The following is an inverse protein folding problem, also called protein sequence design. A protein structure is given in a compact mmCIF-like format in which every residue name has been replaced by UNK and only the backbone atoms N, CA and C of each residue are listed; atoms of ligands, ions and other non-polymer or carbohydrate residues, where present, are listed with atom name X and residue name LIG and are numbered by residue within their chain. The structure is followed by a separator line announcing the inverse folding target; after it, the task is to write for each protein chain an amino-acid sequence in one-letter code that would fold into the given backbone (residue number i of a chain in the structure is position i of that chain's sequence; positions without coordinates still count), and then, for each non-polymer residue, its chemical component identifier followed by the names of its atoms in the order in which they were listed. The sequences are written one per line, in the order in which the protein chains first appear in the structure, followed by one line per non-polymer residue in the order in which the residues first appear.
data_IF_312383952636
#
_entry.id   IF_312383952636
#
_cell.length_a   1.000
_cell.length_b   1.000
_cell.length_c   1.000
_cell.angle_alpha   90.00
_cell.angle_beta   90.00
_cell.angle_gamma   90.00
#
_symmetry.space_group_name_H-M   'P 1'
#
loop_
_entity.id
_entity.type
_entity.pdbx_description
1 polymer ?
#
# COMPACT_ATOMS: atom_id res chain seq x y z
N UNK A 1 -62.47 1.58 -3.24
CA UNK A 1 -62.04 2.45 -1.59
C UNK A 1 -60.71 1.03 -1.38
N UNK A 2 -60.91 -0.23 -1.44
CA UNK A 2 -59.84 -1.60 -1.41
C UNK A 2 -58.72 -1.58 -2.43
N UNK A 3 -58.47 -0.99 -3.48
CA UNK A 3 -57.96 -1.07 -4.63
C UNK A 3 -56.69 0.05 -4.49
N UNK A 4 -56.83 1.07 -3.96
CA UNK A 4 -56.07 2.22 -3.51
C UNK A 4 -55.41 2.05 -2.05
N UNK A 5 -56.15 1.04 -1.09
CA UNK A 5 -55.76 0.75 0.12
C UNK A 5 -54.55 -0.20 -0.15
N UNK A 6 -54.62 -1.25 -0.98
CA UNK A 6 -53.64 -2.05 -1.57
C UNK A 6 -52.47 -1.80 -2.04
N UNK A 7 -53.01 -0.61 -3.42
CA UNK A 7 -51.63 0.31 -3.77
C UNK A 7 -50.51 0.83 -2.97
N UNK A 8 -51.50 2.04 -2.18
CA UNK A 8 -50.83 2.61 -1.44
C UNK A 8 -50.18 1.39 -0.09
N UNK A 9 -50.57 0.67 0.10
CA UNK A 9 -49.80 -0.49 0.78
C UNK A 9 -48.60 -0.93 0.37
N UNK A 10 -49.05 -1.41 -1.16
CA UNK A 10 -47.68 -1.96 -1.64
C UNK A 10 -46.44 -0.98 -1.81
N UNK A 11 -47.26 0.46 -2.66
CA UNK A 11 -46.21 1.47 -2.34
C UNK A 11 -45.24 1.28 -1.21
N UNK A 12 -45.52 1.76 -0.03
CA UNK A 12 -44.87 1.72 1.32
C UNK A 12 -43.88 0.31 1.57
N UNK A 13 -44.68 -0.75 0.98
CA UNK A 13 -43.67 -2.25 1.54
C UNK A 13 -42.06 -1.67 0.44
N UNK A 14 -42.63 -1.34 -1.21
CA UNK A 14 -41.72 -0.91 -1.52
C UNK A 14 -40.41 -0.31 -1.17
N UNK A 15 -41.10 0.71 -0.80
CA UNK A 15 -40.27 1.98 -0.17
C UNK A 15 -39.39 1.09 1.28
N UNK A 16 -40.26 0.93 1.72
CA UNK A 16 -39.76 0.14 3.13
C UNK A 16 -38.36 -1.01 2.64
N UNK A 17 -38.84 -1.75 1.89
CA UNK A 17 -37.96 -2.71 1.22
C UNK A 17 -36.74 -2.03 0.62
N UNK A 18 -36.79 -1.37 -0.11
CA UNK A 18 -35.28 -0.25 -0.63
C UNK A 18 -34.96 0.54 0.44
N UNK A 19 -35.63 1.00 1.42
CA UNK A 19 -34.99 1.62 2.59
C UNK A 19 -33.90 0.62 3.24
N UNK A 20 -34.57 -0.65 4.20
CA UNK A 20 -33.91 -1.75 4.41
C UNK A 20 -32.65 -2.30 3.64
N UNK A 21 -32.88 -2.46 1.93
CA UNK A 21 -31.76 -2.35 1.35
C UNK A 21 -30.78 -1.21 1.30
N UNK A 22 -30.77 -0.04 2.06
CA UNK A 22 -29.85 0.73 1.41
C UNK A 22 -29.10 1.05 2.90
N UNK A 23 -29.91 0.99 3.85
CA UNK A 23 -29.18 0.73 5.48
C UNK A 23 -28.32 -0.17 5.56
N UNK A 24 -28.72 -1.73 5.23
CA UNK A 24 -27.82 -2.69 4.70
C UNK A 24 -26.55 -3.02 4.02
N UNK A 25 -26.19 -1.68 3.63
CA UNK A 25 -25.17 -1.82 2.56
C UNK A 25 -24.09 -0.89 3.37
N UNK A 26 -22.98 -1.51 3.74
CA UNK A 26 -21.74 -1.01 4.44
C UNK A 26 -20.64 -0.68 3.54
N UNK A 27 -20.47 0.58 3.99
CA UNK A 27 -19.32 1.32 2.96
C UNK A 27 -17.79 0.88 3.56
N UNK A 28 -16.78 0.33 3.25
CA UNK A 28 -15.61 0.23 4.17
C UNK A 28 -13.86 0.82 3.21
N UNK A 29 -13.34 1.44 3.45
CA UNK A 29 -11.91 1.46 3.05
C UNK A 29 -11.18 1.25 3.29
N UNK A 30 -10.22 0.26 2.28
CA UNK A 30 -9.11 -0.14 1.79
C UNK A 30 -7.77 0.56 1.04
N UNK A 31 -7.00 0.87 1.74
CA UNK A 31 -5.88 1.33 1.28
C UNK A 31 -4.88 -0.04 0.81
N UNK A 32 -4.31 0.59 -0.28
CA UNK A 32 -2.99 -0.54 -0.68
C UNK A 32 -1.86 0.71 -0.87
N UNK A 33 -1.06 0.02 -0.73
CA UNK A 33 0.57 -0.34 -1.63
C UNK A 33 0.90 -1.28 -1.92
N UNK A 34 1.17 -1.18 -3.90
CA UNK A 34 1.56 -2.23 -4.31
C UNK A 34 3.04 -1.65 -4.92
N UNK A 35 4.16 -2.52 -4.36
CA UNK A 35 5.32 -2.31 -4.56
C UNK A 35 5.96 -3.39 -5.95
N UNK A 36 5.84 -2.81 -7.35
CA UNK A 36 5.69 -3.69 -8.56
C UNK A 36 6.56 -3.54 -9.31
N UNK A 37 7.22 -4.29 -10.38
CA UNK A 37 8.00 -4.22 -11.32
C UNK A 37 7.11 -3.43 -12.68
N UNK A 38 7.42 -2.63 -12.84
CA UNK A 38 6.55 -1.74 -14.00
C UNK A 38 5.62 -0.92 -13.00
N UNK A 39 4.90 -0.03 -14.24
CA UNK A 39 3.52 0.75 -13.81
C UNK A 39 2.28 -0.12 -13.72
N UNK A 40 1.78 0.24 -12.74
CA UNK A 40 0.02 0.08 -12.62
C UNK A 40 -0.95 0.88 -12.53
N UNK A 41 -2.28 0.33 -12.89
CA UNK A 41 -3.51 0.66 -12.58
C UNK A 41 -4.16 -0.11 -12.09
N UNK A 42 -5.07 0.50 -11.29
CA UNK A 42 -6.86 -0.26 -10.37
C UNK A 42 -7.51 -0.28 -11.68
N UNK A 43 -8.02 -0.99 -11.38
CA UNK A 43 -8.99 -1.72 -12.31
C UNK A 43 -10.31 -1.49 -10.99
N UNK A 44 -10.31 -1.73 -9.92
CA UNK A 44 -11.60 -2.01 -9.21
C UNK A 44 -11.40 -3.15 -8.30
N UNK A 45 -12.66 -3.82 -7.52
CA UNK A 45 -12.43 -4.91 -6.70
C UNK A 45 -13.52 -6.10 -6.42
N UNK A 46 -13.28 -7.05 -6.35
CA UNK A 46 -14.51 -7.92 -6.43
C UNK A 46 -14.33 -8.54 -4.99
N UNK A 47 -15.54 -9.45 -4.73
CA UNK A 47 -15.74 -10.04 -3.51
C UNK A 47 -16.43 -11.49 -3.75
N UNK A 48 -15.05 -12.46 -4.20
CA UNK A 48 -14.98 -13.34 -4.47
C UNK A 48 -15.00 -14.86 -3.01
N UNK A 49 -15.62 -15.68 -2.50
CA UNK A 49 -15.73 -16.45 -1.45
C UNK A 49 -14.89 -15.92 -0.20
N UNK A 50 -15.99 -14.82 0.00
CA UNK A 50 -15.66 -13.57 1.22
C UNK A 50 -13.94 -13.40 1.35
N UNK A 51 -13.81 -13.52 0.04
CA UNK A 51 -12.04 -12.78 0.05
C UNK A 51 -12.55 -11.18 -0.56
N UNK A 52 -11.67 -10.37 -0.37
CA UNK A 52 -11.71 -8.69 -1.34
C UNK A 52 -10.50 -9.17 -2.34
N UNK A 53 -11.14 -9.00 -3.19
CA UNK A 53 -9.46 -9.33 -4.33
C UNK A 53 -9.94 -8.00 -4.85
N UNK A 54 -8.30 -6.82 -5.13
CA UNK A 54 -7.96 -5.37 -5.49
C UNK A 54 -7.41 -6.29 -6.72
N UNK A 55 -8.05 -5.23 -7.91
CA UNK A 55 -7.55 -5.79 -8.84
C UNK A 55 -7.07 -4.28 -9.47
N UNK A 56 -5.69 -4.95 -10.43
CA UNK A 56 -4.74 -4.21 -10.69
C UNK A 56 -4.27 -4.63 -12.15
N UNK A 57 -4.26 -3.97 -13.44
CA UNK A 57 -3.10 -4.12 -14.84
C UNK A 57 -1.91 -3.57 -14.90
N UNK A 58 -1.23 -4.14 -15.42
CA UNK A 58 -0.19 -3.75 -16.02
C UNK A 58 0.30 -2.96 -16.95
N UNK A 59 0.59 -1.80 -16.93
CA UNK A 59 0.68 -0.52 -18.10
C UNK A 59 1.41 -0.69 -18.82
N UNK A 60 2.77 -1.01 -18.06
CA UNK A 60 4.33 -1.18 -18.65
C UNK A 60 5.13 -2.05 -17.64
N UNK A 61 5.53 -3.12 -18.14
CA UNK A 61 6.67 -3.81 -18.24
C UNK A 61 8.29 -3.31 -17.75
N UNK A 62 8.42 -3.66 -16.28
CA UNK A 62 9.87 -2.68 -16.26
C UNK A 62 10.67 -3.30 -15.15
N UNK A 63 11.78 -4.03 -15.20
CA UNK A 63 12.65 -4.11 -14.03
C UNK A 63 12.64 -3.23 -12.86
N UNK A 64 12.18 -2.08 -13.11
CA UNK A 64 12.29 -1.14 -11.84
C UNK A 64 11.13 -1.57 -11.22
N UNK A 65 11.51 -1.20 -10.22
CA UNK A 65 10.45 -1.36 -8.97
C UNK A 65 9.68 -0.02 -8.32
N UNK A 66 7.98 -0.27 -8.84
CA UNK A 66 7.46 1.37 -8.56
C UNK A 66 6.38 0.98 -7.33
N UNK A 67 6.30 1.96 -6.92
CA UNK A 67 5.16 1.87 -5.63
C UNK A 67 3.84 2.60 -6.12
N UNK A 68 3.12 1.99 -6.01
CA UNK A 68 1.45 2.44 -6.61
C UNK A 68 0.30 2.02 -5.72
N UNK A 69 0.38 3.24 -5.17
CA UNK A 69 -1.04 3.86 -4.16
C UNK A 69 -2.34 3.76 -4.83
N UNK A 70 -3.73 3.08 -3.79
CA UNK A 70 -4.59 2.87 -4.24
C UNK A 70 -5.86 2.81 -3.16
N UNK A 71 -6.65 3.98 -3.20
CA UNK A 71 -7.70 3.61 -1.88
C UNK A 71 -9.19 2.87 -3.18
N UNK A 72 -9.46 1.74 -2.24
CA UNK A 72 -10.89 1.08 -2.83
C UNK A 72 -11.83 1.64 -1.54
N UNK A 73 -12.75 1.87 -1.89
CA UNK A 73 -14.78 2.05 -1.36
C UNK A 73 -15.50 0.63 -1.77
N UNK A 74 -14.60 -0.41 -0.61
CA UNK A 74 -15.66 -1.47 -0.58
C UNK A 74 -16.91 -1.45 -0.34
N UNK A 75 -17.93 -1.42 -0.59
CA UNK A 75 -19.34 -2.46 -0.34
C UNK A 75 -19.53 -3.20 -0.54
N UNK A 76 -20.24 -3.55 1.03
CA UNK A 76 -20.70 -5.12 1.05
C UNK A 76 -22.36 -5.01 1.30
N UNK A 77 -23.07 -5.63 0.40
CA UNK A 77 -24.45 -5.97 0.90
C UNK A 77 -24.98 -7.22 1.98
N UNK A 78 -25.22 -6.63 2.97
CA UNK A 78 -25.82 -7.71 4.25
C UNK A 78 -24.52 -8.00 5.02
N UNK A 79 -23.18 -7.31 4.73
CA UNK A 79 -22.16 -7.78 5.66
C UNK A 79 -21.76 -6.75 6.49
N UNK A 80 -20.82 -6.77 7.65
CA UNK A 80 -20.20 -5.88 8.09
C UNK A 80 -18.96 -6.76 7.93
N UNK A 81 -18.20 -6.23 6.90
CA UNK A 81 -16.87 -6.49 6.33
C UNK A 81 -15.82 -6.17 8.14
N UNK A 82 -15.63 -7.43 8.35
CA UNK A 82 -14.48 -7.21 9.23
C UNK A 82 -12.89 -7.22 9.19
N UNK A 83 -12.37 -6.38 8.91
CA UNK A 83 -11.39 -5.94 8.07
C UNK A 83 -10.28 -6.81 8.71
N UNK A 84 -10.35 -6.78 9.86
CA UNK A 84 -9.71 -7.79 10.51
C UNK A 84 -9.23 -8.67 10.33
N UNK A 85 -10.44 -9.54 10.14
CA UNK A 85 -10.44 -10.97 9.93
C UNK A 85 -10.31 -10.75 8.25
N UNK A 86 -11.37 -9.83 7.15
CA UNK A 86 -11.16 -10.09 6.05
C UNK A 86 -10.06 -10.47 5.40
N UNK A 87 -9.61 -11.57 4.48
CA UNK A 87 -8.57 -11.74 3.57
C UNK A 87 -8.86 -10.88 2.15
N UNK A 88 -7.79 -10.26 2.23
CA UNK A 88 -7.53 -9.26 0.97
C UNK A 88 -6.50 -10.15 0.57
N UNK A 89 -6.50 -9.57 -0.70
CA UNK A 89 -5.63 -10.24 -2.29
C UNK A 89 -5.22 -9.52 -2.92
N UNK A 90 -4.27 -9.19 -3.62
CA UNK A 90 -4.10 -8.09 -4.74
C UNK A 90 -3.81 -9.13 -6.19
N UNK A 91 -4.61 -8.67 -6.98
CA UNK A 91 -4.44 -9.45 -8.32
C UNK A 91 -4.16 -8.40 -9.44
N UNK A 92 -2.66 -8.92 -9.61
CA UNK A 92 -2.30 -7.75 -10.71
C UNK A 92 -2.19 -8.77 -11.86
N UNK A 93 -2.90 -8.13 -12.86
CA UNK A 93 -2.93 -9.54 -14.29
C UNK A 93 -2.74 -10.67 -14.51
N UNK A 94 -3.63 -11.24 -13.59
CA UNK A 94 -3.90 -12.63 -12.98
C UNK A 94 -2.69 -13.21 -12.15
N UNK A 95 -1.56 -12.42 -11.65
CA UNK A 95 -0.90 -12.43 -10.73
C UNK A 95 -1.41 -12.17 -9.24
N UNK A 96 -1.52 -13.51 -8.11
CA UNK A 96 -2.16 -13.01 -6.83
C UNK A 96 -1.33 -12.98 -5.84
N UNK A 97 -1.21 -11.91 -5.33
CA UNK A 97 -0.23 -10.92 -4.18
C UNK A 97 -0.85 -10.96 -2.88
N UNK A 98 -0.09 -11.39 -2.01
CA UNK A 98 -0.93 -11.57 -0.18
C UNK A 98 -0.24 -10.72 0.20
N UNK A 99 -0.78 -9.45 0.21
CA UNK A 99 0.07 -8.70 1.63
C UNK A 99 0.68 -9.20 3.05
N UNK A 100 1.90 -9.34 3.25
CA UNK A 100 2.04 -9.45 4.17
C UNK A 100 2.52 -8.45 5.20
N UNK A 101 2.28 -6.71 4.77
CA UNK A 101 2.05 -5.76 5.92
C UNK A 101 0.13 -5.59 5.94
N UNK A 102 -0.10 -5.31 7.04
CA UNK A 102 -1.50 -4.93 7.28
C UNK A 102 -1.13 -3.87 8.93
N UNK A 103 -2.09 -2.55 8.50
CA UNK A 103 -2.41 -1.92 9.31
C UNK A 103 -3.15 -0.81 9.31
N UNK A 104 -3.74 -0.08 10.77
CA UNK A 104 -5.06 0.36 10.66
C UNK A 104 -4.85 1.62 9.94
N UNK A 105 -5.73 2.77 9.32
CA UNK A 105 -5.33 3.79 8.60
C UNK A 105 -6.44 4.70 9.78
N UNK A 106 -6.25 5.21 9.97
CA UNK A 106 -6.63 6.38 10.43
C UNK A 106 -7.22 7.35 9.53
N UNK A 107 -8.49 6.97 8.87
CA UNK A 107 -9.13 8.03 7.92
C UNK A 107 -8.97 9.18 8.77
N UNK A 108 -8.04 10.71 8.15
CA UNK A 108 -8.33 11.67 8.51
C UNK A 108 -9.95 12.62 8.21
N UNK A 109 -10.69 11.92 6.84
CA UNK A 109 -11.37 12.71 6.44
C UNK A 109 -13.12 12.66 6.80
N UNK A 110 -13.34 13.35 7.97
CA UNK A 110 -14.66 14.02 7.75
C UNK A 110 -15.33 13.54 8.40
N UNK A 111 -15.08 13.16 10.14
CA UNK A 111 -16.57 12.91 11.10
C UNK A 111 -17.49 11.67 10.99
N UNK A 112 -16.67 10.54 10.66
CA UNK A 112 -17.38 9.05 10.17
C UNK A 112 -16.36 8.30 10.56
N UNK A 113 -15.82 8.01 12.17
CA UNK A 113 -15.40 7.29 12.23
C UNK A 113 -15.12 5.35 11.46
N UNK A 114 -14.37 5.60 10.24
CA UNK A 114 -14.34 4.45 9.44
C UNK A 114 -12.66 4.27 9.43
N UNK A 115 -12.97 2.93 10.68
CA UNK A 115 -11.74 2.02 10.15
C UNK A 115 -11.06 1.54 8.83
N UNK A 116 -10.46 2.34 8.24
CA UNK A 116 -9.60 1.75 7.43
C UNK A 116 -8.39 0.76 7.31
N UNK A 117 -7.65 0.11 6.33
CA UNK A 117 -6.72 -0.45 6.50
C UNK A 117 -6.22 -0.61 5.91
N UNK A 118 -4.88 -0.11 5.89
CA UNK A 118 -3.64 -0.39 4.63
C UNK A 118 -2.94 -1.83 4.76
N UNK A 119 -2.63 -2.10 3.34
CA UNK A 119 -2.01 -3.15 3.25
C UNK A 119 -0.90 -3.04 2.24
N UNK A 120 0.17 -3.57 2.27
CA UNK A 120 1.11 -3.69 1.68
C UNK A 120 1.75 -4.40 1.02
N UNK A 121 1.72 -5.09 -0.51
CA UNK A 121 1.80 -5.84 -1.54
C UNK A 121 2.73 -5.98 -2.11
N UNK A 122 3.83 -7.37 -2.49
CA UNK A 122 5.00 -7.55 -3.47
C UNK A 122 4.87 -8.41 -4.28
N UNK A 123 5.52 -8.95 -4.98
CA UNK A 123 6.05 -9.83 -5.88
C UNK A 123 7.34 -10.56 -5.08
N UNK A 124 7.85 -9.70 -4.28
CA UNK A 124 9.35 -9.86 -3.42
C UNK A 124 8.46 -9.72 -2.32
N UNK A 125 9.79 -10.19 -1.31
CA UNK A 125 10.03 -9.92 0.02
C UNK A 125 9.99 -8.67 0.34
N UNK A 126 9.48 -7.95 1.51
CA UNK A 126 9.22 -6.82 1.66
C UNK A 126 10.47 -6.62 2.63
N UNK A 127 10.88 -7.61 3.12
CA UNK A 127 12.12 -7.17 3.83
C UNK A 127 13.11 -6.67 2.97
N UNK A 128 13.61 -7.41 1.64
CA UNK A 128 14.69 -7.13 1.02
C UNK A 128 14.00 -5.70 -0.21
N UNK A 129 13.13 -4.74 0.31
CA UNK A 129 12.64 -3.54 -0.31
C UNK A 129 13.43 -2.46 0.61
N UNK A 130 13.84 -1.36 0.06
CA UNK A 130 13.98 -0.41 0.51
C UNK A 130 13.20 1.26 -0.26
N UNK A 131 12.76 2.05 0.60
CA UNK A 131 12.12 3.62 -0.14
C UNK A 131 13.61 4.27 0.28
N UNK A 132 14.11 4.59 -0.99
CA UNK A 132 15.51 5.36 -0.39
C UNK A 132 15.44 7.10 -1.46
N UNK A 133 14.96 7.41 -0.13
CA UNK A 133 14.49 9.28 -0.42
C UNK A 133 15.89 9.82 -0.86
N UNK A 134 15.94 10.50 -2.05
CA UNK A 134 16.70 11.20 -3.06
C UNK A 134 16.86 12.36 -2.83
N UNK A 135 17.88 13.23 -2.24
CA UNK A 135 17.60 14.30 -2.35
C UNK A 135 17.40 15.04 -3.66
N UNK A 136 17.17 16.75 -3.97
CA UNK A 136 16.80 17.14 -5.11
C UNK A 136 18.45 17.35 -5.68
N UNK A 137 18.49 17.43 -6.80
CA UNK A 137 19.63 17.59 -7.96
C UNK A 137 20.16 16.22 -8.04
N UNK A 138 19.57 15.38 -7.27
CA UNK A 138 20.30 14.17 -7.44
C UNK A 138 19.85 12.72 -7.82
N UNK A 139 20.10 11.83 -8.23
CA UNK A 139 19.75 10.51 -8.89
C UNK A 139 20.59 9.32 -8.13
N UNK A 140 19.82 8.71 -7.66
CA UNK A 140 20.25 7.09 -7.22
C UNK A 140 21.24 6.46 -8.69
N UNK A 141 22.19 5.82 -7.96
CA UNK A 141 22.67 5.05 -8.73
C UNK A 141 22.67 3.50 -8.52
N UNK A 142 23.14 3.21 -7.02
CA UNK A 142 23.35 2.02 -6.55
C UNK A 142 23.86 2.09 -4.83
N UNK A 143 23.21 0.74 -4.42
CA UNK A 143 23.73 0.48 -3.00
C UNK A 143 25.00 -0.25 -2.76
N UNK A 144 26.16 0.12 -2.16
CA UNK A 144 26.96 -0.46 -1.43
C UNK A 144 26.57 -1.02 -0.41
N UNK A 145 27.82 -1.92 0.48
CA UNK A 145 27.73 -2.71 1.84
C UNK A 145 29.04 -2.73 2.28
N UNK A 146 30.05 -1.64 2.99
CA UNK A 146 31.24 -1.60 3.32
C UNK A 146 31.20 -1.37 4.73
N UNK A 147 32.15 -2.18 5.55
CA UNK A 147 32.49 -2.01 7.05
C UNK A 147 30.57 -1.65 7.65
N UNK A 148 30.25 -1.84 8.07
CA UNK A 148 28.98 -2.19 8.52
C UNK A 148 28.52 -0.72 8.31
N UNK A 149 28.88 0.26 6.81
CA UNK A 149 27.90 1.83 6.45
C UNK A 149 27.44 0.89 5.07
N UNK A 150 25.98 0.81 5.09
CA UNK A 150 25.12 1.38 3.94
C UNK A 150 25.40 1.98 2.81
N UNK A 151 26.33 2.62 2.29
CA UNK A 151 26.51 3.52 1.17
C UNK A 151 25.59 3.85 0.09
N UNK A 152 24.28 4.44 -0.12
CA UNK A 152 23.96 5.20 -1.33
C UNK A 152 24.77 6.33 -2.00
N UNK A 153 24.90 5.50 -3.37
CA UNK A 153 25.64 6.06 -4.41
C UNK A 153 24.28 6.71 -5.49
N UNK A 154 25.27 8.48 -5.46
CA UNK A 154 24.47 9.10 -6.12
C UNK A 154 25.07 9.76 -7.34
N UNK A 155 24.47 10.47 -8.16
CA UNK A 155 24.72 11.23 -9.47
C UNK A 155 24.21 12.57 -9.43
N UNK A 156 25.16 13.62 -9.53
CA UNK A 156 24.35 14.98 -10.00
C UNK A 156 23.66 14.87 -10.79
N UNK A 157 22.70 15.66 -11.13
CA UNK A 157 21.80 15.95 -12.19
C UNK A 157 20.00 15.68 -12.42
N UNK A 158 19.72 15.00 -11.16
CA UNK A 158 18.46 14.41 -10.99
C UNK A 158 17.56 15.62 -10.33
N UNK A 159 15.93 15.02 -10.43
CA UNK A 159 14.91 15.51 -9.67
C UNK A 159 14.92 15.43 -8.37
N UNK A 160 16.26 14.76 -7.68
CA UNK A 160 15.06 13.75 -6.51
C UNK A 160 13.83 12.93 -6.28
N UNK A 161 13.41 12.70 -5.05
CA UNK A 161 12.76 11.87 -5.10
C UNK A 161 12.52 10.81 -3.69
N UNK A 162 11.68 9.56 -4.22
CA UNK A 162 11.90 8.22 -3.91
C UNK A 162 12.31 7.04 -4.82
N UNK A 163 13.44 5.88 -4.66
CA UNK A 163 13.73 5.27 -5.63
C UNK A 163 12.98 4.27 -4.73
N UNK A 164 12.10 3.11 -5.14
CA UNK A 164 12.05 1.90 -4.43
C UNK A 164 13.04 0.40 -5.03
N UNK A 165 13.67 0.62 -4.30
CA UNK A 165 15.05 -0.27 -4.49
C UNK A 165 14.96 -2.18 -3.71
N UNK A 166 15.15 -2.86 -4.96
CA UNK A 166 15.17 -3.69 -4.03
C UNK A 166 16.71 -4.52 -4.01
N UNK A 167 17.07 -5.20 -3.00
CA UNK A 167 18.43 -5.43 -2.67
C UNK A 167 18.89 -6.30 -1.81
N UNK A 168 19.49 -7.35 -1.86
CA UNK A 168 19.89 -8.36 -0.84
C UNK A 168 20.70 -7.85 0.16
N UNK A 169 20.95 -6.72 0.10
CA UNK A 169 21.97 -5.78 1.32
C UNK A 169 20.87 -5.65 2.21
N UNK A 170 19.67 -5.22 1.59
CA UNK A 170 19.30 -4.62 2.77
C UNK A 170 18.47 -5.75 3.44
N UNK A 171 17.94 -6.44 2.81
CA UNK A 171 17.28 -7.79 3.28
C UNK A 171 18.23 -8.66 4.70
N UNK A 172 19.84 -8.74 4.40
CA UNK A 172 20.35 -9.37 4.58
C UNK A 172 20.80 -8.68 6.05
N UNK A 173 20.40 -7.11 5.91
CA UNK A 173 20.79 -6.24 7.56
C UNK A 173 19.79 -5.82 7.89
N UNK A 174 18.71 -5.57 7.51
CA UNK A 174 17.41 -4.81 7.84
C UNK A 174 16.87 -4.80 9.69
N UNK A 175 17.69 -5.98 10.49
CA UNK A 175 17.41 -5.42 11.58
C UNK A 175 18.74 -4.61 12.02
N UNK A 176 20.20 -4.77 11.67
CA UNK A 176 20.74 -3.56 12.08
C UNK A 176 20.62 -2.21 11.33
N UNK A 177 19.89 -2.00 10.16
CA UNK A 177 19.19 -1.00 9.71
C UNK A 177 18.32 -0.22 10.84
N UNK A 178 17.52 -1.01 11.44
CA UNK A 178 16.34 -0.53 12.12
C UNK A 178 16.50 -0.20 13.41
N UNK A 179 17.73 -1.03 13.54
CA UNK A 179 18.06 -0.74 15.34
C UNK A 179 19.46 0.82 15.61
N UNK A 180 19.80 1.07 13.85
CA UNK A 180 20.56 1.91 13.94
C UNK A 180 22.22 1.40 13.90
N UNK A 181 22.38 -0.11 14.18
CA UNK A 181 23.70 -0.56 13.99
C UNK A 181 24.60 -0.53 13.28
N UNK A 182 23.84 0.05 11.36
CA UNK A 182 24.10 -0.34 10.64
C UNK A 182 24.58 2.01 10.08
N UNK A 183 25.63 2.36 9.79
CA UNK A 183 25.83 3.21 9.71
C UNK A 183 25.25 3.67 8.46
N UNK A 184 24.61 4.79 7.88
CA UNK A 184 23.91 5.08 6.03
C UNK A 184 24.56 5.71 6.24
N UNK A 185 25.12 5.76 4.73
CA UNK A 185 26.10 7.32 3.75
C UNK A 185 25.38 7.40 2.65
N UNK A 186 24.93 8.42 2.18
CA UNK A 186 24.93 8.95 0.94
C UNK A 186 26.05 9.86 0.59
N UNK A 187 26.61 9.38 -0.82
CA UNK A 187 27.79 10.14 -1.47
C UNK A 187 27.62 10.06 -3.19
N UNK A 188 28.24 11.55 -3.54
CA UNK A 188 28.28 11.57 -5.13
C UNK A 188 29.37 11.54 -5.27
N UNK A 189 30.56 10.93 -4.74
CA UNK A 189 32.24 10.80 -4.87
C UNK A 189 32.89 12.18 -4.26
N UNK A 190 31.64 13.18 -4.08
CA UNK A 190 32.25 14.29 -3.41
C UNK A 190 32.28 15.03 -2.57
N UNK A 191 30.84 14.63 -2.11
CA UNK A 191 30.11 14.89 -0.69
C UNK A 191 29.72 13.89 -0.21
N UNK A 192 30.01 13.76 1.04
CA UNK A 192 29.25 12.97 1.97
C UNK A 192 27.73 13.55 2.59
N UNK A 193 26.60 12.74 3.14
CA UNK A 193 25.77 13.07 3.99
C UNK A 193 25.23 12.14 5.04
N UNK A 194 25.04 12.02 5.83
CA UNK A 194 24.53 10.65 7.22
C UNK A 194 22.50 10.71 6.45
N UNK A 195 22.62 9.61 6.61
CA UNK A 195 21.60 9.17 6.31
C UNK A 195 20.63 8.64 7.48
N UNK A 196 19.31 8.15 7.81
CA UNK A 196 18.65 7.62 8.98
C UNK A 196 17.57 6.88 8.26
N UNK A 197 17.16 5.83 8.91
CA UNK A 197 16.30 4.96 8.75
C UNK A 197 15.04 5.12 9.39
N UNK A 198 14.13 5.51 9.03
CA UNK A 198 12.96 5.36 9.17
C UNK A 198 12.06 3.97 9.04
N UNK A 199 11.44 3.81 9.89
CA UNK A 199 10.55 1.97 9.78
C UNK A 199 8.85 2.83 9.53
N UNK A 200 8.72 2.20 7.95
CA UNK A 200 7.27 2.63 7.64
C UNK A 200 6.74 1.46 8.39
N UNK A 201 5.52 1.78 9.74
CA UNK A 201 4.43 1.21 9.69
C UNK A 201 4.52 0.32 11.08
N UNK A 202 3.33 -0.42 11.04
CA UNK A 202 3.04 -1.02 12.84
C UNK A 202 3.99 -2.22 12.68
N UNK A 203 3.28 -3.18 13.07
CA UNK A 203 3.63 -4.94 13.52
C UNK A 203 3.48 -5.16 12.29
N UNK A 204 4.43 -6.12 11.05
CA UNK A 204 4.44 -6.92 10.15
C UNK A 204 5.78 -6.69 9.36
N UNK A 205 6.01 -7.66 8.40
CA UNK A 205 7.25 -7.22 6.85
C UNK A 205 7.05 -6.20 6.26
N UNK A 206 6.87 -4.66 6.96
CA UNK A 206 7.30 -3.60 5.64
C UNK A 206 8.47 -3.35 5.27
N UNK A 207 8.76 -3.03 4.37
CA UNK A 207 9.60 -1.41 3.62
C UNK A 207 10.25 -0.25 4.43
N UNK A 208 11.45 -0.68 4.43
CA UNK A 208 12.28 0.72 5.56
C UNK A 208 12.33 1.90 4.83
N UNK A 209 11.99 3.09 4.86
CA UNK A 209 12.32 4.27 4.00
C UNK A 209 13.42 4.73 4.57
N UNK A 210 15.09 5.04 3.82
CA UNK A 210 15.84 5.67 3.74
C UNK A 210 16.04 7.07 3.45
N UNK A 211 15.83 8.06 4.50
CA UNK A 211 16.54 9.56 3.88
C UNK A 211 17.14 9.94 4.45
N UNK A 212 18.14 11.12 3.69
CA UNK A 212 19.07 12.20 4.78
C UNK A 212 18.78 12.76 5.54
N UNK A 213 19.35 12.33 6.68
CA UNK A 213 19.23 13.18 8.45
C UNK A 213 18.97 14.26 8.49
#
# INVERSE_FOLDING_TARGET
MAKRLALTVFILLLFLGTFVLFEAVGTTEVCVTVCYPGELKAEGYSLEDGQIVLKFHTLENSEALREHFEKFEIRCLFCSLDLEKAKVVVNVSGTLLYPAYKDYVMSFDNGRNGKGMHYIASPYNLTSIAEVRIPEGYTFKELKFENNTLQILLSPGGSGGVEVVRSNIIAENQEGLKRGWIKIIYTDGSREWEGRVQTIGGEGECPILIDTG
#
